data_IF_714912460954
#
_entry.id   IF_714912460954
#
_cell.length_a   1.000
_cell.length_b   1.000
_cell.length_c   1.000
_cell.angle_alpha   90.00
_cell.angle_beta   90.00
_cell.angle_gamma   90.00
#
_symmetry.space_group_name_H-M   'P 1'
#
loop_
_entity.id
_entity.type
_entity.pdbx_description
1 polymer ?
#
# COMPACT_ATOMS: atom_id res chain seq x y z
N UNK A 1 33.66 1.95 28.31
CA UNK A 1 33.22 2.93 28.78
C UNK A 1 31.90 2.46 29.05
N UNK A 2 31.67 1.70 30.37
CA UNK A 2 30.47 0.98 30.52
C UNK A 2 29.41 1.62 31.43
N UNK A 3 28.17 2.31 31.25
CA UNK A 3 26.73 2.66 31.68
C UNK A 3 25.74 2.14 31.30
N UNK A 4 25.00 1.34 32.42
CA UNK A 4 23.89 0.83 32.05
C UNK A 4 22.60 1.67 31.42
N UNK A 5 23.01 2.98 31.24
CA UNK A 5 21.27 3.82 31.16
C UNK A 5 21.11 3.74 29.35
N UNK A 6 21.78 3.22 28.46
CA UNK A 6 21.50 3.41 27.13
C UNK A 6 20.69 2.34 26.90
N UNK A 7 20.17 1.59 27.45
CA UNK A 7 19.27 -0.23 26.70
C UNK A 7 17.71 0.26 27.83
N UNK A 8 17.14 1.22 27.27
CA UNK A 8 15.92 1.74 27.75
C UNK A 8 15.20 2.70 26.89
N UNK A 9 15.35 2.94 25.46
CA UNK A 9 14.45 3.43 24.13
C UNK A 9 14.98 2.62 23.08
N UNK A 10 13.99 1.61 23.22
CA UNK A 10 13.80 0.30 21.55
C UNK A 10 12.73 0.27 21.55
N UNK A 11 11.53 0.88 21.83
CA UNK A 11 9.84 0.81 21.56
C UNK A 11 9.40 0.96 20.37
N UNK A 12 9.66 0.49 18.84
CA UNK A 12 9.59 0.85 17.86
C UNK A 12 7.96 0.86 17.57
N UNK A 13 7.54 2.34 17.73
CA UNK A 13 5.89 2.07 17.46
C UNK A 13 5.76 1.71 16.32
N UNK A 14 5.54 0.66 15.71
CA UNK A 14 5.34 0.66 14.02
C UNK A 14 3.38 1.38 14.31
N UNK A 15 3.88 2.45 13.62
CA UNK A 15 2.49 3.29 13.39
C UNK A 15 1.85 2.92 12.20
N UNK A 16 0.62 2.44 11.93
CA UNK A 16 -0.31 1.61 10.65
C UNK A 16 -1.67 2.72 10.91
N UNK A 17 -1.67 3.35 9.82
CA UNK A 17 -3.43 3.92 9.48
C UNK A 17 -3.92 2.86 9.08
N UNK A 18 -5.13 2.29 9.71
CA UNK A 18 -6.26 1.47 8.94
C UNK A 18 -7.34 2.36 9.40
N UNK A 19 -7.96 2.91 7.96
CA UNK A 19 -9.32 3.58 7.71
C UNK A 19 -10.17 2.57 7.15
N UNK A 20 -11.28 2.16 7.70
CA UNK A 20 -12.30 1.11 7.15
C UNK A 20 -12.62 1.87 6.26
N UNK A 21 -13.32 1.14 5.04
CA UNK A 21 -14.20 1.39 3.82
C UNK A 21 -15.50 1.71 4.50
N UNK A 22 -16.64 2.61 4.11
CA UNK A 22 -17.82 2.45 5.02
C UNK A 22 -18.12 1.91 4.27
N UNK A 23 -18.11 1.07 3.43
CA UNK A 23 -19.30 0.30 2.32
C UNK A 23 -19.92 -1.00 2.98
N UNK A 24 -19.03 -1.49 4.18
CA UNK A 24 -19.14 -3.12 4.34
C UNK A 24 -20.23 -2.59 5.65
N UNK A 25 -21.33 -2.19 5.68
CA UNK A 25 -22.39 -1.88 6.67
C UNK A 25 -23.71 -2.22 6.15
N UNK A 26 -23.93 -3.17 6.34
CA UNK A 26 -25.04 -3.83 6.43
C UNK A 26 -26.17 -3.54 5.71
N UNK A 27 -26.87 -4.69 4.31
CA UNK A 27 -27.91 -4.23 3.71
C UNK A 27 -29.16 -5.59 4.09
N UNK A 28 -29.78 -5.88 5.45
CA UNK A 28 -30.64 -6.57 5.70
C UNK A 28 -32.07 -5.88 5.66
N UNK A 29 -32.45 -6.89 4.16
CA UNK A 29 -34.22 -6.98 3.73
C UNK A 29 -35.13 -6.02 4.41
N UNK A 30 -35.67 -5.74 2.98
CA UNK A 30 -37.21 -5.22 3.31
C UNK A 30 -37.80 -5.98 2.22
N UNK A 31 -39.03 -6.63 2.09
CA UNK A 31 -39.91 -7.36 1.10
C UNK A 31 -41.08 -6.28 0.71
N UNK A 32 -41.22 -6.40 -0.56
CA UNK A 32 -42.55 -5.21 -1.33
C UNK A 32 -42.63 -5.87 -2.95
N UNK A 33 -43.48 -6.92 -2.99
CA UNK A 33 -44.33 -7.31 -4.12
C UNK A 33 -45.27 -6.86 -4.57
N UNK A 34 -45.47 -6.35 -6.10
CA UNK A 34 -46.58 -6.96 -7.02
C UNK A 34 -46.49 -7.12 -7.84
N UNK A 35 -46.98 -8.04 -8.75
CA UNK A 35 -47.54 -8.68 -10.60
C UNK A 35 -47.93 -7.06 -11.31
N UNK A 36 -47.60 -7.07 -12.22
CA UNK A 36 -48.23 -7.34 -13.95
C UNK A 36 -47.51 -7.09 -14.81
N UNK A 37 -47.24 -7.73 -15.93
CA UNK A 37 -47.50 -9.26 -16.30
C UNK A 37 -47.15 -9.00 -18.29
N UNK A 38 -47.10 -10.27 -18.68
CA UNK A 38 -46.82 -10.65 -20.17
C UNK A 38 -48.68 -10.55 -21.67
N UNK A 39 -48.39 -10.48 -22.09
CA UNK A 39 -46.95 -11.70 -23.31
C UNK A 39 -47.13 -10.50 -24.44
N UNK A 40 -45.81 -11.16 -25.87
CA UNK A 40 -46.79 -11.99 -27.13
C UNK A 40 -45.50 -12.51 -27.88
N UNK A 41 -45.25 -13.77 -28.63
CA UNK A 41 -44.38 -14.18 -29.57
C UNK A 41 -43.58 -13.93 -30.53
N UNK A 42 -42.78 -14.64 -31.20
CA UNK A 42 -43.07 -15.63 -31.88
C UNK A 42 -41.63 -16.25 -32.48
N UNK A 43 -41.66 -17.20 -32.67
CA UNK A 43 -40.58 -18.31 -33.71
C UNK A 43 -39.32 -18.22 -34.02
N UNK A 44 -38.61 -19.32 -34.12
CA UNK A 44 -37.39 -19.70 -34.86
C UNK A 44 -36.68 -20.68 -34.82
N UNK A 45 -37.10 -22.11 -35.32
CA UNK A 45 -36.50 -23.36 -35.42
C UNK A 45 -36.06 -23.42 -36.68
N UNK A 46 -34.94 -24.25 -37.32
CA UNK A 46 -34.87 -25.29 -36.30
C UNK A 46 -33.08 -25.89 -36.88
N UNK A 47 -32.64 -27.05 -36.30
CA UNK A 47 -31.57 -27.70 -36.59
C UNK A 47 -30.69 -27.40 -35.88
N UNK A 48 -29.40 -28.18 -35.13
CA UNK A 48 -28.67 -29.58 -35.50
C UNK A 48 -28.57 -30.78 -34.58
N UNK A 49 -28.99 -31.80 -34.38
CA UNK A 49 -28.73 -33.14 -33.73
C UNK A 49 -27.49 -33.62 -34.52
N UNK A 50 -26.25 -33.45 -33.83
CA UNK A 50 -25.64 -34.73 -33.56
C UNK A 50 -24.47 -34.60 -32.21
N UNK A 51 -24.48 -35.03 -31.07
CA UNK A 51 -23.94 -35.01 -29.85
C UNK A 51 -23.44 -35.86 -29.14
N UNK A 52 -24.79 -36.83 -29.10
CA UNK A 52 -24.71 -37.74 -27.41
C UNK A 52 -23.66 -39.16 -27.34
N UNK A 53 -22.85 -39.30 -28.76
CA UNK A 53 -22.04 -40.25 -28.93
C UNK A 53 -20.92 -39.97 -27.97
N UNK A 54 -20.50 -38.62 -27.78
CA UNK A 54 -18.94 -38.26 -27.34
C UNK A 54 -19.22 -38.56 -26.01
N UNK A 55 -20.34 -38.23 -25.18
CA UNK A 55 -20.45 -38.04 -23.64
C UNK A 55 -20.55 -38.59 -22.75
N UNK A 56 -21.39 -40.11 -23.45
CA UNK A 56 -21.77 -41.15 -22.71
C UNK A 56 -20.41 -42.45 -22.65
N UNK A 57 -19.29 -42.07 -23.64
CA UNK A 57 -18.35 -42.88 -23.55
C UNK A 57 -16.91 -42.01 -22.43
N UNK A 58 -16.70 -41.00 -22.30
CA UNK A 58 -16.42 -40.21 -20.85
C UNK A 58 -16.86 -40.35 -20.19
N UNK A 59 -18.41 -40.69 -20.05
CA UNK A 59 -18.98 -41.14 -18.77
C UNK A 59 -18.58 -42.04 -18.41
N UNK A 60 -18.92 -43.30 -19.27
CA UNK A 60 -18.22 -44.89 -18.56
C UNK A 60 -17.01 -44.52 -18.81
N UNK A 61 -15.58 -44.24 -19.23
CA UNK A 61 -14.19 -44.12 -19.07
C UNK A 61 -14.23 -43.45 -17.52
N UNK A 62 -14.91 -42.56 -17.11
CA UNK A 62 -14.50 -41.75 -15.89
C UNK A 62 -15.32 -42.67 -14.99
N UNK A 63 -16.51 -43.60 -14.97
CA UNK A 63 -17.54 -44.76 -13.97
C UNK A 63 -16.29 -45.52 -13.78
N UNK A 64 -15.54 -46.02 -15.16
CA UNK A 64 -14.52 -47.11 -14.63
C UNK A 64 -13.63 -46.97 -13.94
N UNK A 65 -12.73 -45.36 -14.05
CA UNK A 65 -11.76 -44.93 -13.24
C UNK A 65 -12.25 -45.13 -11.59
N UNK A 66 -13.19 -44.33 -11.85
CA UNK A 66 -13.69 -44.08 -10.24
C UNK A 66 -13.98 -45.84 -9.72
N UNK A 67 -14.56 -46.81 -10.38
CA UNK A 67 -14.48 -48.58 -9.75
C UNK A 67 -13.81 -49.03 -9.82
N UNK A 68 -12.61 -48.60 -10.64
CA UNK A 68 -11.28 -49.16 -10.86
C UNK A 68 -10.42 -48.60 -9.52
N UNK A 69 -10.67 -47.39 -8.81
CA UNK A 69 -9.72 -47.11 -7.81
C UNK A 69 -10.70 -47.55 -6.46
N UNK A 70 -11.14 -48.79 -6.43
CA UNK A 70 -11.56 -49.43 -5.22
C UNK A 70 -10.81 -50.53 -4.33
N UNK A 71 -9.82 -50.83 -4.71
CA UNK A 71 -8.49 -51.38 -3.95
C UNK A 71 -8.21 -50.58 -2.79
N UNK A 72 -8.28 -50.69 -1.99
CA UNK A 72 -8.00 -50.06 -0.50
C UNK A 72 -6.52 -49.50 -0.68
N UNK A 73 -6.16 -49.13 -1.54
CA UNK A 73 -5.03 -48.34 -1.00
C UNK A 73 -4.74 -47.39 -0.18
N UNK A 74 -4.01 -47.16 0.88
CA UNK A 74 -3.87 -46.67 1.82
C UNK A 74 -2.77 -45.51 1.23
N UNK A 75 -3.33 -44.44 0.32
CA UNK A 75 -1.96 -43.56 -0.20
C UNK A 75 -2.45 -42.10 0.71
N UNK A 76 -1.63 -42.64 1.97
CA UNK A 76 -1.81 -41.53 2.67
C UNK A 76 -1.09 -40.57 2.10
N UNK A 77 -1.67 -39.08 1.12
CA UNK A 77 -1.03 -38.21 1.12
C UNK A 77 -1.11 -37.21 1.76
N UNK A 78 0.27 -36.79 2.65
CA UNK A 78 0.50 -35.78 3.32
C UNK A 78 0.49 -34.62 2.78
N UNK A 79 -0.43 -33.79 2.41
CA UNK A 79 -0.35 -32.62 1.69
C UNK A 79 0.32 -31.78 3.19
N UNK A 80 1.43 -30.41 2.65
CA UNK A 80 2.07 -29.67 3.60
C UNK A 80 0.90 -29.11 4.30
N UNK A 81 0.97 -28.84 5.72
CA UNK A 81 -0.10 -28.55 6.41
C UNK A 81 -0.70 -26.86 6.03
N UNK A 82 0.03 -26.22 4.81
CA UNK A 82 0.11 -24.58 4.41
C UNK A 82 -1.06 -24.64 3.79
N UNK A 83 -1.10 -25.48 3.08
CA UNK A 83 -2.05 -26.34 1.86
C UNK A 83 -3.52 -26.81 2.27
N UNK A 84 -3.73 -26.66 3.40
CA UNK A 84 -5.01 -27.07 4.38
C UNK A 84 -5.34 -25.68 5.47
N UNK A 85 -4.57 -24.89 5.79
CA UNK A 85 -5.01 -23.87 6.45
C UNK A 85 -5.69 -22.65 5.71
N UNK A 86 -6.91 -22.69 5.10
CA UNK A 86 -7.17 -21.71 5.37
C UNK A 86 -7.39 -20.82 6.81
N UNK A 87 -7.20 -19.41 6.47
CA UNK A 87 -6.82 -18.52 8.01
C UNK A 87 -7.91 -18.91 8.95
N UNK A 88 -7.53 -19.45 10.10
CA UNK A 88 -8.61 -19.95 10.85
C UNK A 88 -7.73 -19.24 11.54
N UNK A 89 -7.93 -17.79 12.25
CA UNK A 89 -7.24 -16.65 12.71
C UNK A 89 -8.08 -16.99 14.40
N UNK A 90 -8.93 -17.79 14.42
CA UNK A 90 -9.41 -18.40 15.83
C UNK A 90 -8.29 -19.46 16.91
N UNK A 91 -7.46 -20.05 15.88
CA UNK A 91 -6.34 -20.81 16.41
C UNK A 91 -4.91 -20.22 17.04
N UNK A 92 -5.03 -18.97 16.36
CA UNK A 92 -3.96 -18.26 16.78
C UNK A 92 -3.82 -17.58 18.03
N UNK A 93 -4.98 -17.16 18.10
CA UNK A 93 -5.25 -15.98 19.34
C UNK A 93 -5.12 -17.13 21.01
N UNK A 94 -5.59 -18.11 20.30
CA UNK A 94 -5.41 -19.22 21.77
C UNK A 94 -3.63 -19.65 21.60
N UNK A 95 -2.95 -19.40 20.99
CA UNK A 95 -0.81 -19.82 21.21
C UNK A 95 -0.42 -19.19 21.98
N UNK A 96 0.04 -19.74 22.82
CA UNK A 96 1.25 -18.68 23.88
C UNK A 96 1.87 -17.81 23.40
N UNK A 97 2.08 -17.87 21.95
CA UNK A 97 3.11 -17.22 21.52
C UNK A 97 2.56 -15.75 20.95
N UNK A 98 0.95 -16.03 20.43
CA UNK A 98 0.77 -14.85 20.30
C UNK A 98 0.53 -13.61 20.46
N UNK A 99 0.69 -13.44 21.80
CA UNK A 99 1.24 -12.35 22.35
C UNK A 99 2.10 -11.80 22.58
N UNK A 100 3.25 -12.20 21.63
CA UNK A 100 4.86 -11.90 21.71
C UNK A 100 5.00 -11.88 19.91
N UNK A 101 4.11 -12.18 19.35
CA UNK A 101 4.29 -12.82 18.26
C UNK A 101 3.17 -11.73 16.54
N UNK A 102 2.36 -11.14 17.31
CA UNK A 102 1.04 -10.26 16.62
C UNK A 102 1.40 -9.00 17.21
N UNK A 103 1.18 -8.06 16.24
CA UNK A 103 1.15 -6.53 16.30
C UNK A 103 -0.39 -6.12 17.29
N UNK A 104 -0.24 -5.77 18.39
CA UNK A 104 -1.08 -4.88 19.23
C UNK A 104 -1.39 -3.55 18.53
N UNK A 105 -3.00 -3.18 18.73
CA UNK A 105 -3.41 -1.86 18.50
C UNK A 105 -3.11 -1.25 19.64
N UNK A 106 -2.03 -0.35 20.38
CA UNK A 106 -1.87 0.26 21.49
C UNK A 106 -2.73 1.48 21.62
N UNK A 107 -3.45 1.89 20.95
CA UNK A 107 -4.46 3.61 20.95
C UNK A 107 -4.92 3.43 19.16
N UNK A 108 -5.83 4.02 18.93
CA UNK A 108 -6.54 4.19 17.75
C UNK A 108 -6.80 6.10 18.06
N UNK A 109 -7.12 6.91 17.48
CA UNK A 109 -7.50 7.81 16.91
C UNK A 109 -8.22 8.87 15.51
N UNK A 110 -9.21 9.13 15.61
CA UNK A 110 -9.92 9.89 14.45
C UNK A 110 -9.10 11.07 14.22
N UNK A 111 -8.51 11.33 12.85
CA UNK A 111 -7.60 12.35 12.05
C UNK A 111 -7.84 13.51 12.65
N UNK A 112 -9.19 13.67 12.68
CA UNK A 112 -10.06 15.56 12.42
C UNK A 112 -9.88 15.21 14.12
N UNK A 113 -9.79 14.27 14.99
CA UNK A 113 -9.89 14.57 16.47
C UNK A 113 -8.05 15.00 16.57
N UNK A 114 -6.84 14.50 16.15
CA UNK A 114 -5.76 14.33 16.21
C UNK A 114 -5.46 15.98 15.71
N UNK A 115 -6.18 16.77 14.85
CA UNK A 115 -5.69 17.65 14.03
C UNK A 115 -6.55 19.66 15.15
N UNK A 116 -6.89 18.84 16.18
CA UNK A 116 -7.02 19.82 17.25
C UNK A 116 -8.35 20.14 17.26
N UNK A 117 -9.07 19.55 16.33
CA UNK A 117 -10.61 20.10 16.07
C UNK A 117 -10.76 21.33 15.82
N UNK A 118 -9.82 22.57 15.03
CA UNK A 118 -10.16 23.43 14.94
C UNK A 118 -11.39 23.60 14.05
N UNK A 119 -11.97 24.51 14.72
CA UNK A 119 -13.52 25.27 13.81
C UNK A 119 -12.73 25.70 12.56
N UNK A 120 -12.99 24.47 11.40
CA UNK A 120 -13.48 24.84 9.62
C UNK A 120 -14.99 25.56 10.05
N UNK A 121 -14.88 26.33 9.26
CA UNK A 121 -15.96 27.50 9.36
C UNK A 121 -16.80 26.58 9.15
N UNK A 122 -18.34 27.65 9.41
CA UNK A 122 -19.68 27.18 8.79
C UNK A 122 -19.88 26.62 7.96
N UNK A 123 -19.28 27.53 7.18
CA UNK A 123 -19.28 27.15 5.36
C UNK A 123 -18.09 26.31 4.83
N UNK A 124 -16.95 26.14 5.65
CA UNK A 124 -15.93 25.20 5.16
C UNK A 124 -16.33 23.41 5.99
N UNK A 125 -17.10 23.03 4.66
CA UNK A 125 -17.29 21.15 5.03
C UNK A 125 -15.67 21.06 5.64
N UNK A 126 -15.57 20.30 6.57
CA UNK A 126 -14.12 19.83 6.89
C UNK A 126 -13.69 18.54 6.27
N UNK A 127 -12.97 18.25 5.59
CA UNK A 127 -12.79 17.22 4.27
C UNK A 127 -13.34 16.24 4.60
N UNK A 128 -14.47 16.46 4.36
CA UNK A 128 -15.59 14.86 5.10
C UNK A 128 -14.90 13.85 5.07
N UNK A 129 -14.00 13.30 4.49
CA UNK A 129 -12.82 12.09 4.09
C UNK A 129 -11.84 12.86 3.95
N UNK A 130 -10.99 12.10 4.95
CA UNK A 130 -9.28 12.35 4.52
C UNK A 130 -9.09 10.90 4.48
N UNK A 131 -8.12 10.44 3.00
CA UNK A 131 -7.78 9.44 2.60
C UNK A 131 -6.24 9.05 2.46
N UNK A 132 -6.23 8.91 4.11
CA UNK A 132 -4.04 8.97 4.21
C UNK A 132 -3.80 7.28 3.69
N UNK A 133 -2.80 7.74 2.16
CA UNK A 133 -1.94 6.65 1.64
C UNK A 133 -0.63 6.57 2.30
N UNK A 134 -0.18 7.25 2.37
CA UNK A 134 1.32 7.16 3.50
C UNK A 134 1.76 8.24 4.15
N UNK A 135 2.63 7.59 5.19
CA UNK A 135 3.45 8.30 6.69
C UNK A 135 4.37 7.77 6.21
N UNK A 136 5.77 9.10 6.41
CA UNK A 136 6.93 9.17 7.05
C UNK A 136 7.44 10.18 8.38
N UNK A 137 8.06 9.79 8.97
CA UNK A 137 8.79 10.03 10.13
C UNK A 137 9.22 11.28 10.11
N UNK A 138 9.32 12.33 10.64
CA UNK A 138 10.62 13.33 10.85
C UNK A 138 11.74 12.75 11.08
N UNK A 139 12.68 13.42 10.64
CA UNK A 139 14.65 13.09 11.50
C UNK A 139 14.50 12.87 12.56
N UNK A 140 14.03 13.81 13.62
CA UNK A 140 14.19 13.49 14.96
C UNK A 140 13.09 13.10 15.40
N UNK A 141 12.29 12.08 15.16
CA UNK A 141 11.21 11.04 15.05
C UNK A 141 10.39 11.67 16.12
N UNK A 142 9.74 13.02 16.41
CA UNK A 142 8.58 13.81 17.05
C UNK A 142 7.91 14.16 16.44
N UNK A 143 7.68 14.18 15.21
CA UNK A 143 6.47 14.21 14.35
C UNK A 143 6.78 13.38 13.13
N UNK A 144 5.05 12.90 12.82
CA UNK A 144 5.08 11.77 11.73
C UNK A 144 4.22 12.82 10.76
N UNK A 145 4.58 12.77 9.39
CA UNK A 145 4.19 13.21 8.15
C UNK A 145 3.15 12.69 7.52
N UNK A 146 2.01 13.28 7.27
CA UNK A 146 1.15 11.78 6.28
C UNK A 146 0.15 12.78 5.08
N UNK A 147 0.20 12.21 3.84
CA UNK A 147 0.01 12.07 2.91
C UNK A 147 -1.27 11.92 2.90
N UNK A 148 -2.60 12.86 1.98
CA UNK A 148 -3.76 12.15 1.44
C UNK A 148 -3.95 12.25 0.09
N UNK A 149 -4.62 11.18 -0.39
CA UNK A 149 -4.60 11.24 -1.93
C UNK A 149 -6.40 11.94 -2.44
N UNK A 150 -6.47 12.31 -1.26
CA UNK A 150 -8.09 13.23 -1.80
C UNK A 150 -7.92 14.48 -1.62
N UNK A 151 -6.98 15.11 -1.09
CA UNK A 151 -6.78 16.81 -0.48
C UNK A 151 -5.31 17.31 -1.24
N UNK A 152 -4.76 18.52 -1.34
CA UNK A 152 -3.63 19.02 -1.01
C UNK A 152 -3.47 19.35 0.48
N UNK A 153 -3.27 18.04 1.19
CA UNK A 153 -2.85 18.75 2.68
C UNK A 153 -1.60 17.69 3.02
N UNK A 154 -0.80 18.29 4.17
CA UNK A 154 -0.23 16.91 4.84
C UNK A 154 -0.59 17.15 6.29
N UNK A 155 -1.13 15.82 6.85
CA UNK A 155 -1.11 16.05 8.42
C UNK A 155 -0.01 16.32 8.98
N UNK A 156 0.69 16.73 9.45
CA UNK A 156 1.73 16.66 11.00
C UNK A 156 1.23 16.23 12.56
N UNK A 157 1.67 15.34 12.79
CA UNK A 157 0.92 14.65 13.90
C UNK A 157 2.27 14.10 14.60
N UNK A 158 2.23 14.47 16.43
CA UNK A 158 3.36 14.12 17.66
C UNK A 158 3.52 12.94 17.49
N UNK A 159 4.41 12.21 17.82
CA UNK A 159 4.80 10.81 17.73
C UNK A 159 3.99 9.82 19.14
N UNK A 160 3.49 10.81 19.90
CA UNK A 160 2.64 10.07 21.16
C UNK A 160 1.31 10.13 20.77
N UNK A 161 1.31 10.24 19.09
CA UNK A 161 -0.38 10.88 18.93
C UNK A 161 -1.14 10.72 19.91
N UNK A 162 -1.41 11.61 20.96
CA UNK A 162 -2.40 11.83 21.59
C UNK A 162 -3.11 13.14 21.59
N UNK A 163 -4.41 12.76 21.93
CA UNK A 163 -4.99 13.60 22.23
C UNK A 163 -5.04 14.36 23.39
N UNK A 164 -4.51 13.66 24.45
CA UNK A 164 -5.23 13.85 25.92
C UNK A 164 -4.53 15.51 26.09
N UNK A 165 -5.01 16.69 26.22
CA UNK A 165 -4.50 17.72 26.05
C UNK A 165 -5.01 18.05 28.36
N UNK A 166 -3.62 17.83 28.59
CA UNK A 166 -3.06 17.75 29.68
C UNK A 166 -2.84 19.41 29.88
N UNK A 167 -4.09 20.18 30.01
CA UNK A 167 -4.51 21.46 30.70
C UNK A 167 -3.74 22.50 30.39
N UNK A 168 -3.39 22.81 28.69
CA UNK A 168 -2.26 23.95 28.51
C UNK A 168 -1.54 23.90 27.62
N UNK A 169 -0.97 22.38 27.51
CA UNK A 169 0.69 22.03 26.63
C UNK A 169 -0.57 22.62 25.08
N UNK A 170 0.50 23.09 23.87
CA UNK A 170 -0.34 23.16 22.92
C UNK A 170 0.36 22.17 21.86
N UNK A 171 -0.74 21.20 20.82
CA UNK A 171 -0.60 20.12 20.16
C UNK A 171 0.12 20.43 19.15
N UNK A 172 1.46 20.18 18.61
CA UNK A 172 1.94 20.05 17.53
C UNK A 172 1.04 19.72 15.99
N UNK A 173 -0.14 19.09 16.50
CA UNK A 173 -0.57 18.14 15.53
C UNK A 173 -1.13 19.40 14.47
N UNK A 174 -1.11 19.13 12.99
CA UNK A 174 -2.13 20.44 12.14
C UNK A 174 -2.22 19.72 10.79
N UNK A 175 -3.19 20.21 10.04
CA UNK A 175 -3.16 19.97 9.13
C UNK A 175 -2.46 21.40 8.26
N UNK A 176 -1.12 20.82 7.42
CA UNK A 176 -0.70 21.57 6.48
C UNK A 176 -0.87 22.09 5.38
N UNK A 177 -1.63 23.31 4.79
CA UNK A 177 -2.19 23.62 3.16
C UNK A 177 -0.95 23.32 2.18
N UNK A 178 -0.66 22.31 1.39
CA UNK A 178 -0.25 22.35 0.40
C UNK A 178 0.18 23.86 -0.81
N UNK A 179 0.98 24.57 -1.16
CA UNK A 179 1.27 25.97 -1.55
C UNK A 179 0.45 26.08 -3.02
N UNK A 180 0.00 27.12 -3.24
CA UNK A 180 -0.94 27.19 -4.43
C UNK A 180 -1.98 26.30 -4.89
N UNK A 181 -2.40 25.63 -4.58
CA UNK A 181 -3.48 24.80 -4.57
C UNK A 181 -4.76 24.69 -3.52
N UNK A 182 -5.57 24.38 -4.50
CA UNK A 182 -7.09 24.35 -3.56
C UNK A 182 -7.22 22.78 -2.68
N UNK A 183 -7.83 23.64 -1.40
CA UNK A 183 -8.25 22.27 -0.41
C UNK A 183 -8.78 20.93 -0.48
N UNK A 184 -10.12 21.43 -1.72
CA UNK A 184 -10.63 20.38 -1.99
C UNK A 184 -10.27 19.90 -3.61
N UNK A 185 -9.48 19.51 -4.13
CA UNK A 185 -9.17 19.32 -5.61
C UNK A 185 -8.11 17.71 -4.82
N UNK A 186 -8.58 16.65 -5.43
CA UNK A 186 -7.80 15.12 -5.24
C UNK A 186 -6.29 15.45 -5.46
N UNK A 187 -5.28 14.86 -4.97
CA UNK A 187 -4.07 15.34 -4.92
C UNK A 187 -3.49 14.17 -5.82
N UNK A 188 -4.35 13.01 -5.62
CA UNK A 188 -2.96 11.48 -5.86
C UNK A 188 -2.30 11.23 -5.21
N UNK A 189 -2.04 11.97 -4.22
CA UNK A 189 -0.46 11.66 -3.24
C UNK A 189 -0.77 10.61 -2.37
N UNK A 190 -0.05 9.19 -3.01
CA UNK A 190 0.45 8.00 -2.19
C UNK A 190 1.14 7.81 -1.30
N UNK A 191 2.72 8.54 -1.34
CA UNK A 191 3.69 8.24 -0.72
C UNK A 191 4.48 9.18 -0.51
N UNK A 192 5.19 9.66 0.66
CA UNK A 192 6.02 10.14 1.44
C UNK A 192 7.06 9.64 1.85
N UNK A 193 8.50 9.99 1.71
CA UNK A 193 10.02 9.67 1.60
C UNK A 193 10.92 10.74 2.61
N UNK A 194 11.86 10.98 3.32
CA UNK A 194 12.77 11.45 4.07
C UNK A 194 14.28 11.51 2.88
N UNK A 195 14.56 12.48 2.18
CA UNK A 195 15.74 12.26 1.13
C UNK A 195 16.93 12.58 2.55
N UNK A 196 17.62 12.13 3.72
CA UNK A 196 18.90 12.89 4.59
C UNK A 196 20.00 13.24 3.70
N UNK A 197 19.82 13.09 2.55
CA UNK A 197 21.34 13.63 1.34
C UNK A 197 20.53 15.21 1.19
N UNK A 198 19.36 15.24 0.82
CA UNK A 198 19.24 16.95 0.34
C UNK A 198 18.17 17.98 1.09
N UNK A 199 17.95 16.75 2.39
CA UNK A 199 17.21 17.46 3.35
C UNK A 199 15.77 17.67 3.17
N UNK A 200 15.23 16.91 2.07
CA UNK A 200 13.77 17.12 1.27
C UNK A 200 13.01 16.01 1.98
N UNK A 201 11.53 16.32 1.38
CA UNK A 201 10.77 15.22 1.55
C UNK A 201 10.38 14.78 0.19
N UNK A 202 9.92 13.45 -0.37
CA UNK A 202 9.72 13.15 -1.70
C UNK A 202 7.98 13.17 -1.38
N UNK A 203 7.64 13.41 -2.09
CA UNK A 203 6.15 13.26 -2.53
C UNK A 203 5.41 12.68 -3.47
N UNK A 204 4.90 10.88 -3.04
CA UNK A 204 4.74 10.39 -4.89
C UNK A 204 3.08 11.24 -4.78
N UNK A 205 3.14 11.38 -6.26
CA UNK A 205 1.69 11.77 -6.82
C UNK A 205 1.69 10.46 -7.96
N UNK A 206 0.43 9.67 -7.93
CA UNK A 206 -0.22 8.39 -8.82
C UNK A 206 0.20 8.97 -10.25
N UNK A 207 -0.17 8.17 -11.09
CA UNK A 207 0.37 7.64 -12.47
C UNK A 207 -0.69 8.94 -13.03
N UNK A 208 -0.19 10.06 -13.98
CA UNK A 208 -1.27 10.62 -14.84
C UNK A 208 -1.37 10.39 -16.01
N UNK A 209 -2.40 10.40 -16.93
CA UNK A 209 -2.78 10.11 -18.10
C UNK A 209 -2.21 11.78 -18.37
N UNK A 210 -0.89 11.27 -19.77
CA UNK A 210 0.22 12.61 -20.38
C UNK A 210 0.02 12.46 -22.19
N UNK A 211 0.62 13.19 -22.38
CA UNK A 211 0.42 13.39 -23.94
C UNK A 211 1.15 12.00 -24.65
N UNK A 212 1.88 11.72 -23.92
CA UNK A 212 2.77 10.65 -24.17
C UNK A 212 2.97 9.38 -23.32
N UNK A 213 2.11 9.11 -22.70
CA UNK A 213 2.23 7.98 -21.87
C UNK A 213 1.63 8.32 -20.16
N UNK A 214 1.65 7.32 -19.31
CA UNK A 214 1.33 7.56 -18.12
C UNK A 214 2.29 7.59 -17.30
N UNK A 215 2.24 8.31 -16.52
CA UNK A 215 3.43 8.71 -15.25
C UNK A 215 3.33 9.28 -13.82
N UNK A 216 4.05 8.45 -13.19
CA UNK A 216 4.03 9.41 -11.39
C UNK A 216 4.84 10.67 -11.74
N UNK A 217 4.73 11.00 -10.36
CA UNK A 217 5.14 12.60 -10.41
C UNK A 217 5.86 12.44 -8.82
N UNK A 218 6.80 13.16 -8.48
CA UNK A 218 7.70 13.49 -7.50
C UNK A 218 7.34 14.86 -7.32
N UNK A 219 7.44 14.69 -6.27
CA UNK A 219 7.24 16.51 -5.53
C UNK A 219 8.57 16.09 -4.45
N UNK A 220 9.32 17.26 -4.90
CA UNK A 220 10.39 17.80 -3.93
C UNK A 220 10.36 18.92 -2.73
N UNK A 221 10.05 18.07 -1.87
CA UNK A 221 9.52 19.24 -0.55
C UNK A 221 10.02 19.45 0.72
N UNK A 222 9.81 20.58 1.36
CA UNK A 222 10.63 20.85 2.63
C UNK A 222 9.50 21.98 3.31
N UNK A 223 9.19 20.98 4.71
CA UNK A 223 8.89 21.65 5.98
C UNK A 223 8.98 22.43 6.41
N UNK A 224 8.94 23.78 7.03
CA UNK A 224 10.15 24.24 7.71
C UNK A 224 9.48 24.20 8.83
N UNK A 225 10.75 24.41 9.88
CA UNK A 225 10.13 23.32 11.31
C UNK A 225 9.59 24.80 12.39
N UNK A 226 10.19 25.73 11.77
CA UNK A 226 9.52 27.00 12.73
C UNK A 226 8.49 27.48 12.35
N UNK A 227 7.88 27.69 11.14
CA UNK A 227 6.67 27.89 10.55
C UNK A 227 5.81 27.12 10.09
N UNK A 228 6.18 25.82 10.25
CA UNK A 228 5.02 24.64 8.79
C UNK A 228 4.68 25.12 8.24
N UNK A 229 5.55 25.95 7.33
CA UNK A 229 5.06 26.36 5.77
C UNK A 229 5.72 25.27 5.05
N UNK A 230 5.67 24.71 3.99
CA UNK A 230 5.51 23.42 2.67
C UNK A 230 6.16 24.66 1.63
N UNK A 231 7.47 24.17 1.66
CA UNK A 231 7.89 24.67 0.39
C UNK A 231 7.59 23.65 -0.72
N UNK A 232 7.40 23.90 -2.16
CA UNK A 232 7.73 22.93 -3.54
C UNK A 232 9.19 23.24 -4.19
N UNK A 233 10.30 22.63 -4.04
CA UNK A 233 11.38 22.88 -4.60
C UNK A 233 11.26 22.58 -5.73
N UNK A 234 10.67 21.26 -6.30
CA UNK A 234 11.44 20.90 -7.51
C UNK A 234 9.82 19.85 -7.61
N UNK A 235 8.96 19.72 -9.02
CA UNK A 235 8.27 18.53 -9.62
C UNK A 235 9.34 17.88 -10.22
N UNK A 236 9.02 16.49 -10.47
CA UNK A 236 9.79 15.71 -10.92
C UNK A 236 8.92 14.65 -11.96
N UNK A 237 9.06 14.25 -13.30
CA UNK A 237 8.52 13.27 -13.86
C UNK A 237 9.84 12.19 -13.36
N UNK A 238 8.59 10.43 -13.51
CA UNK A 238 8.93 9.57 -13.07
C UNK A 238 9.62 8.64 -14.70
N UNK A 239 10.77 8.09 -14.51
CA UNK A 239 11.38 7.34 -15.91
C UNK A 239 10.63 5.97 -16.28
N UNK A 240 9.22 6.20 -15.69
CA UNK A 240 8.32 4.71 -15.58
C UNK A 240 7.10 4.68 -16.29
N UNK A 241 7.08 4.30 -17.45
CA UNK A 241 5.50 4.20 -17.89
C UNK A 241 4.38 3.09 -17.62
N UNK A 242 3.63 3.19 -16.85
CA UNK A 242 2.13 2.70 -16.40
C UNK A 242 1.15 2.32 -17.54
N UNK A 243 0.69 1.16 -17.24
CA UNK A 243 0.09 0.55 -18.40
C UNK A 243 -1.37 0.70 -18.29
N UNK A 244 -1.79 1.31 -16.95
CA UNK A 244 -3.25 1.82 -16.72
C UNK A 244 -3.09 2.95 -16.16
N UNK A 245 -4.39 3.93 -15.90
CA UNK A 245 -4.47 5.78 -15.56
C UNK A 245 -4.53 5.25 -13.91
N UNK A 246 -4.99 4.53 -13.48
CA UNK A 246 -4.86 4.34 -12.17
C UNK A 246 -4.21 3.30 -11.03
N UNK A 247 -3.04 3.31 -11.64
CA UNK A 247 -2.22 2.80 -10.79
C UNK A 247 -0.86 3.78 -11.03
N UNK A 248 0.06 3.57 -9.90
CA UNK A 248 0.64 4.63 -9.10
C UNK A 248 2.19 3.56 -8.73
N UNK A 249 2.74 4.10 -7.78
CA UNK A 249 3.62 3.81 -6.29
C UNK A 249 2.90 3.83 -5.22
N UNK A 250 2.73 3.37 -4.85
CA UNK A 250 1.48 3.26 -3.38
C UNK A 250 2.58 3.60 -2.66
N UNK A 251 3.85 2.99 -1.97
CA UNK A 251 5.04 3.20 -0.83
C UNK A 251 6.07 3.67 -1.92
N UNK A 252 6.79 4.40 -0.87
CA UNK A 252 7.86 4.75 -1.16
C UNK A 252 9.10 4.47 0.13
N UNK A 253 10.44 4.64 -0.67
CA UNK A 253 11.47 4.75 0.23
C UNK A 253 12.73 4.76 -0.19
N UNK A 254 13.08 5.74 0.82
CA UNK A 254 15.04 6.20 0.57
C UNK A 254 16.18 5.52 0.93
N UNK A 255 16.81 4.85 0.03
CA UNK A 255 18.27 3.80 0.26
C UNK A 255 19.32 4.91 0.02
N UNK A 256 20.36 4.80 1.24
CA UNK A 256 21.43 5.14 1.14
C UNK A 256 22.61 4.40 0.83
N UNK A 257 22.64 4.14 -0.31
CA UNK A 257 23.82 3.16 -1.08
C UNK A 257 25.61 3.91 -0.30
N UNK A 258 25.96 2.65 -0.09
CA UNK A 258 27.67 2.69 0.36
C UNK A 258 28.67 3.43 -0.71
N UNK A 259 27.65 3.86 -2.26
CA UNK A 259 28.87 4.55 -3.12
C UNK A 259 28.48 6.03 -2.89
N UNK A 260 27.93 6.43 -1.96
CA UNK A 260 27.05 7.80 -1.89
C UNK A 260 26.19 8.61 -2.11
N UNK A 261 25.42 7.92 -3.46
CA UNK A 261 24.67 8.14 -3.64
C UNK A 261 22.91 7.89 -2.75
N UNK A 262 21.63 8.25 -3.06
CA UNK A 262 21.09 8.10 -2.49
C UNK A 262 19.86 7.78 -3.34
N UNK A 263 19.07 6.47 -3.58
CA UNK A 263 17.85 5.95 -4.77
C UNK A 263 16.42 5.95 -4.14
N UNK A 264 16.06 6.34 -4.88
CA UNK A 264 14.52 6.26 -4.08
C UNK A 264 13.67 4.88 -4.71
N UNK A 265 13.27 3.88 -4.27
CA UNK A 265 12.11 3.13 -4.59
C UNK A 265 10.67 3.43 -4.42
N UNK A 266 10.50 3.14 -5.60
CA UNK A 266 8.82 3.05 -5.60
C UNK A 266 8.22 1.79 -5.85
N UNK A 267 6.90 1.56 -4.95
CA UNK A 267 6.57 0.51 -4.63
C UNK A 267 5.68 -0.13 -5.45
N UNK A 268 5.11 -1.38 -6.47
CA UNK A 268 4.27 -1.36 -7.33
C UNK A 268 3.24 -1.81 -6.50
N UNK A 269 2.10 -1.36 -6.37
CA UNK A 269 0.47 -1.78 -5.82
C UNK A 269 0.16 -3.04 -6.32
N UNK A 270 0.36 -3.26 -8.00
CA UNK A 270 0.00 -4.84 -8.08
C UNK A 270 1.20 -5.79 -8.46
N UNK A 271 1.15 -6.51 -8.13
CA UNK A 271 2.51 -7.78 -8.52
C UNK A 271 2.41 -7.71 -9.79
N UNK A 272 3.74 -8.05 -10.55
CA UNK A 272 4.43 -8.03 -12.08
C UNK A 272 4.33 -6.22 -12.19
N UNK A 273 3.85 -5.02 -11.51
CA UNK A 273 3.81 -4.14 -11.88
C UNK A 273 2.93 -3.84 -12.61
N UNK A 274 1.24 -4.54 -12.70
CA UNK A 274 0.43 -4.81 -13.61
C UNK A 274 -0.62 -4.33 -13.27
N UNK A 275 -1.92 -3.62 -13.42
CA UNK A 275 -3.12 -3.81 -12.92
C UNK A 275 -3.99 -5.02 -13.15
N UNK A 276 -5.34 -5.19 -12.58
CA UNK A 276 -6.10 -5.66 -12.98
C UNK A 276 -6.05 -7.52 -11.90
N UNK A 277 -6.29 -8.64 -12.56
CA UNK A 277 -6.58 -10.00 -12.54
C UNK A 277 -5.12 -10.25 -12.41
N UNK A 278 -4.42 -9.79 -13.28
CA UNK A 278 -2.93 -10.19 -13.07
C UNK A 278 -2.09 -9.73 -12.03
N UNK A 279 -2.38 -8.46 -11.88
CA UNK A 279 -1.85 -7.53 -10.40
C UNK A 279 -2.27 -8.08 -9.03
N UNK A 280 -3.26 -8.90 -8.72
CA UNK A 280 -3.98 -9.18 -7.93
C UNK A 280 -3.48 -11.26 -7.70
N UNK A 281 -2.06 -11.44 -8.35
CA UNK A 281 -1.34 -12.61 -8.21
C UNK A 281 -0.39 -12.76 -7.77
N UNK A 282 0.01 -12.72 -6.29
CA UNK A 282 0.26 -12.94 -5.68
C UNK A 282 2.11 -13.50 -5.51
N UNK A 283 2.99 -13.10 -4.64
CA UNK A 283 4.11 -13.60 -5.04
C UNK A 283 5.11 -13.29 -5.76
N UNK A 284 4.65 -11.88 -6.78
CA UNK A 284 5.84 -11.22 -7.89
C UNK A 284 5.30 -10.13 -7.72
N UNK A 285 5.60 -9.28 -6.39
CA UNK A 285 5.25 -7.88 -6.12
C UNK A 285 7.00 -6.87 -6.76
N UNK A 286 7.33 -5.91 -6.90
CA UNK A 286 8.57 -5.19 -7.75
C UNK A 286 8.49 -4.21 -6.88
N UNK A 287 9.61 -3.55 -6.84
CA UNK A 287 10.26 -2.22 -6.60
C UNK A 287 11.30 -1.62 -7.91
N UNK A 288 10.49 -0.57 -8.13
CA UNK A 288 11.31 0.09 -9.06
C UNK A 288 12.32 1.35 -8.23
N UNK A 289 13.91 1.00 -9.07
CA UNK A 289 14.89 2.08 -8.54
C UNK A 289 15.42 3.38 -9.09
N UNK A 290 15.16 3.97 -8.70
CA UNK A 290 15.24 5.58 -9.44
C UNK A 290 16.77 6.49 -8.78
N UNK A 291 17.55 6.82 -9.67
CA UNK A 291 18.28 7.57 -9.13
C UNK A 291 17.54 9.27 -10.44
N UNK A 292 18.11 10.58 -9.08
CA UNK A 292 17.60 11.46 -9.71
C UNK A 292 18.26 12.30 -10.41
N UNK A 293 17.89 12.28 -11.75
CA UNK A 293 19.03 13.16 -12.97
C UNK A 293 18.47 14.43 -13.19
N UNK A 294 19.55 15.82 -13.29
CA UNK A 294 19.10 16.97 -14.05
C UNK A 294 19.21 16.51 -15.38
N UNK A 295 17.76 17.65 -15.92
CA UNK A 295 17.83 17.34 -17.01
C UNK A 295 18.56 18.14 -18.15
N UNK A 296 19.03 17.85 -19.67
CA UNK A 296 19.22 18.84 -20.66
C UNK A 296 18.77 20.79 -20.47
N UNK A 297 17.28 20.89 -19.91
CA UNK A 297 16.57 21.78 -19.70
C UNK A 297 16.79 22.04 -18.37
N UNK A 298 17.31 21.47 -17.65
CA UNK A 298 17.63 22.18 -16.14
C UNK A 298 16.78 21.98 -15.11
N UNK A 299 15.70 20.60 -15.62
CA UNK A 299 14.75 20.47 -14.99
C UNK A 299 15.27 19.15 -14.21
N UNK A 300 14.35 18.11 -13.19
CA UNK A 300 14.78 17.06 -12.85
C UNK A 300 14.10 15.80 -13.31
N UNK A 301 14.00 14.75 -13.44
CA UNK A 301 13.46 13.17 -13.90
C UNK A 301 13.96 12.20 -12.68
N UNK A 302 13.56 11.26 -12.29
CA UNK A 302 13.71 10.20 -11.85
C UNK A 302 13.82 9.12 -12.72
N UNK A 303 14.89 8.77 -12.78
CA UNK A 303 15.48 7.67 -14.04
C UNK A 303 15.14 6.52 -13.24
N UNK A 304 14.41 5.76 -14.43
CA UNK A 304 14.56 3.95 -13.81
C UNK A 304 16.27 3.62 -14.02
N UNK A 305 16.86 3.01 -13.06
CA UNK A 305 17.92 2.41 -12.69
C UNK A 305 17.88 0.50 -13.07
N UNK A 306 16.76 0.19 -12.16
CA UNK A 306 16.37 -1.65 -12.38
C UNK A 306 15.23 -1.63 -11.66
N UNK A 307 14.55 -2.72 -12.10
CA UNK A 307 13.25 -3.15 -11.23
C UNK A 307 13.79 -4.40 -10.30
N UNK A 308 13.15 -4.47 -8.97
CA UNK A 308 13.35 -5.40 -8.09
C UNK A 308 12.11 -6.63 -7.91
N UNK A 309 12.66 -7.47 -7.87
CA UNK A 309 11.16 -8.58 -7.26
C UNK A 309 11.47 -8.56 -5.77
N UNK A 310 10.07 -8.17 -5.11
CA UNK A 310 10.36 -8.55 -4.19
C UNK A 310 9.94 -10.47 -3.39
N UNK A 311 10.41 -10.91 -2.41
CA UNK A 311 10.48 -12.33 -2.26
C UNK A 311 9.64 -13.14 -2.45
N UNK A 312 9.55 -14.33 -3.13
CA UNK A 312 8.13 -14.74 -3.02
C UNK A 312 7.36 -15.34 -2.06
N UNK A 313 8.21 -15.22 -0.50
CA UNK A 313 7.39 -15.00 0.84
C UNK A 313 6.25 -13.86 1.04
N UNK A 314 6.54 -12.90 0.34
CA UNK A 314 5.90 -11.54 0.37
C UNK A 314 4.41 -11.63 -0.49
N UNK A 315 3.83 -13.04 -0.30
CA UNK A 315 2.96 -12.94 -1.32
C UNK A 315 1.30 -12.77 -0.83
N UNK A 316 1.30 -11.37 -1.37
CA UNK A 316 -0.23 -10.34 -1.22
C UNK A 316 -0.40 -10.06 -2.59
N UNK A 317 -1.88 -9.90 -2.32
CA UNK A 317 -2.52 -9.48 -3.00
C UNK A 317 -2.11 -8.27 -3.82
N UNK A 318 -2.00 -7.25 -3.40
CA UNK A 318 -1.42 -5.94 -3.49
C UNK A 318 -0.29 -5.64 -2.07
N UNK A 319 0.54 -4.31 -2.71
CA UNK A 319 1.49 -4.06 -1.77
C UNK A 319 0.93 -2.18 -1.76
N UNK A 320 1.14 -2.08 -0.27
CA UNK A 320 0.75 -0.52 0.26
C UNK A 320 1.97 0.43 0.54
N UNK A 321 2.97 -0.12 1.28
CA UNK A 321 4.06 0.46 1.92
C UNK A 321 5.23 -0.04 1.81
N UNK A 322 6.35 0.15 2.73
CA UNK A 322 7.81 -0.44 2.62
C UNK A 322 8.44 0.07 3.18
N UNK A 323 9.64 0.19 4.17
CA UNK A 323 10.38 0.60 4.78
C UNK A 323 11.95 0.14 5.19
N UNK A 324 12.92 0.38 5.14
CA UNK A 324 14.30 0.06 5.02
C UNK A 324 14.93 0.30 6.55
N UNK A 325 15.69 -0.25 7.17
CA UNK A 325 16.48 -0.03 8.11
C UNK A 325 17.26 -0.93 8.40
N UNK A 326 18.63 -0.48 8.97
CA UNK A 326 19.12 -1.56 9.36
C UNK A 326 20.12 -2.96 8.59
N UNK A 327 19.59 -3.03 7.52
CA UNK A 327 19.70 -4.46 6.84
C UNK A 327 18.26 -5.13 6.91
N UNK A 328 17.39 -4.29 7.27
CA UNK A 328 16.34 -4.68 7.35
C UNK A 328 15.00 -4.61 6.28
N UNK A 329 14.26 -5.45 5.21
CA UNK A 329 13.04 -4.74 4.55
C UNK A 329 11.73 -4.95 5.60
N UNK A 330 10.75 -3.87 5.61
CA UNK A 330 9.40 -4.70 6.18
C UNK A 330 8.50 -3.65 4.49
N UNK A 331 7.91 -4.63 4.43
CA UNK A 331 6.71 -4.30 3.42
C UNK A 331 5.49 -4.87 3.89
N UNK A 332 3.94 -3.98 3.73
CA UNK A 332 3.12 -4.34 3.98
C UNK A 332 1.97 -4.29 2.71
N UNK A 333 0.67 -4.90 3.18
CA UNK A 333 -0.51 -5.04 2.37
C UNK A 333 -1.51 -4.57 3.38
N UNK A 334 -2.67 -3.84 2.79
CA UNK A 334 -3.80 -3.55 3.17
C UNK A 334 -4.79 -4.76 3.22
N UNK A 335 -4.81 -5.27 1.96
CA UNK A 335 -5.86 -5.66 1.22
C UNK A 335 -5.41 -7.59 2.05
N UNK A 336 -4.15 -8.01 1.99
CA UNK A 336 -3.97 -9.01 2.40
C UNK A 336 -3.82 -8.89 4.21
N UNK A 337 -4.09 -7.49 4.82
CA UNK A 337 -3.82 -7.67 6.57
C UNK A 337 -2.41 -8.38 6.83
N UNK A 338 -1.53 -7.86 5.89
CA UNK A 338 -0.07 -8.96 6.20
C UNK A 338 1.13 -7.43 5.73
N UNK A 339 2.14 -8.27 6.87
CA UNK A 339 3.49 -7.82 6.59
C UNK A 339 4.16 -8.90 6.63
N UNK A 340 5.34 -8.59 5.70
CA UNK A 340 6.50 -9.21 5.43
C UNK A 340 8.08 -8.34 5.71
N UNK A 341 8.36 -9.40 6.60
CA UNK A 341 9.95 -8.90 6.87
C UNK A 341 11.08 -9.53 6.84
N UNK A 342 12.04 -8.81 6.07
CA UNK A 342 13.31 -10.11 5.35
C UNK A 342 14.60 -8.98 5.59
N UNK A 343 15.72 -9.52 5.27
CA UNK A 343 17.05 -9.17 4.88
C UNK A 343 16.97 -7.70 3.63
N UNK A 344 17.90 -7.08 3.77
CA UNK A 344 17.80 -6.02 2.35
C UNK A 344 19.61 -6.08 2.74
N UNK A 345 20.35 -5.94 1.94
CA UNK A 345 21.33 -6.02 0.98
C UNK A 345 22.08 -5.12 0.02
N UNK A 346 22.61 -4.17 -0.30
CA UNK A 346 22.92 -3.02 -1.24
C UNK A 346 24.09 -4.68 -2.44
N UNK A 347 23.61 -4.68 -3.56
CA UNK A 347 24.65 -5.39 -4.20
C UNK A 347 25.96 -4.54 -4.85
N UNK A 348 27.13 -5.09 -4.50
CA UNK A 348 28.25 -4.35 -5.03
C UNK A 348 28.04 -4.49 -6.82
N UNK A 349 27.64 -3.66 -7.57
CA UNK A 349 27.70 -4.14 -8.85
C UNK A 349 28.36 -2.61 -9.08
N UNK A 350 28.78 -2.25 -10.18
CA UNK A 350 29.92 -1.72 -11.07
C UNK A 350 28.31 -0.97 -12.07
N UNK A 351 27.44 -1.24 -11.82
CA UNK A 351 26.18 -0.73 -12.61
C UNK A 351 24.91 -0.27 -11.17
N UNK A 352 25.60 -0.21 -10.04
CA UNK A 352 24.44 0.14 -9.18
C UNK A 352 23.00 -0.19 -8.57
N UNK A 353 22.95 -1.85 -8.39
CA UNK A 353 21.84 -2.47 -8.38
C UNK A 353 21.38 -2.71 -6.39
N UNK A 354 20.35 -2.08 -6.04
CA UNK A 354 19.58 -2.68 -4.99
C UNK A 354 19.36 -4.17 -4.79
N UNK A 355 19.21 -4.90 -3.54
CA UNK A 355 18.29 -5.81 -3.80
C UNK A 355 17.73 -6.50 -2.54
N UNK A 356 16.53 -7.21 -2.32
CA UNK A 356 16.59 -8.32 -1.23
C UNK A 356 17.18 -9.67 -0.97
#
# INVERSE_FOLDING_TARGET
LNSPATMAMLKDTIVYGMLRDPRDVDEITANGSTRTSNPVSSDGRPRTTILLGAFVVVQLVLLAIILMVRAPMDLTITLPNWLLSGHNHEKDCESPSFTSETLKLVGEEVVVKLAGGREFGEDDDPLSKFEASGIEASPDRLDYFVVFDNSYYIGKFHSELSYVHHRGENTTNMILPWPGKAPLEDSGFESISYNHTSGTYLVVQEALTLDHGIYARIFEIRIDPDSDEISVENTCEVDFEFTHDNKGFEGSAIVHHPNGKSYLLGLCEGNYCSGGSKGRHGGHGKMVVFDRVVTETGGCLFKTITTIDIPAEANFEDYSDMTFQDGKALVVSQASAAMWVGEFAYLAVEEGVVAL
#
